data_IF_594125222390
#
_entry.id   IF_594125222390
#
_cell.length_a   1.000
_cell.length_b   1.000
_cell.length_c   1.000
_cell.angle_alpha   90.00
_cell.angle_beta   90.00
_cell.angle_gamma   90.00
#
_symmetry.space_group_name_H-M   'P 1'
#
loop_
_entity.id
_entity.type
_entity.pdbx_description
1 polymer ?
#
# COMPACT_ATOMS: atom_id res chain seq x y z
N UNK A 1 -1.66 25.64 36.16
CA UNK A 1 -1.94 25.22 35.33
C UNK A 1 -0.58 25.29 33.87
N UNK A 2 -0.38 24.17 34.22
CA UNK A 2 0.73 23.41 32.96
C UNK A 2 0.68 22.62 32.33
N UNK A 3 -0.41 21.92 31.69
CA UNK A 3 -0.78 20.77 31.31
C UNK A 3 -0.71 21.32 29.73
N UNK A 4 0.06 21.99 29.24
CA UNK A 4 0.93 21.71 27.77
C UNK A 4 0.54 20.67 27.67
N UNK A 5 -0.28 20.56 26.62
CA UNK A 5 0.10 19.14 25.46
C UNK A 5 1.40 18.35 25.38
N UNK A 6 1.56 17.36 25.82
CA UNK A 6 2.85 16.70 25.57
C UNK A 6 2.41 16.09 24.52
N UNK A 7 2.69 15.86 23.58
CA UNK A 7 1.94 15.06 22.22
C UNK A 7 2.31 13.51 22.68
N UNK A 8 1.48 12.48 22.81
CA UNK A 8 1.53 11.58 23.03
C UNK A 8 2.50 10.65 22.20
N UNK A 9 3.59 10.03 22.79
CA UNK A 9 4.18 9.09 21.97
C UNK A 9 4.38 8.16 21.02
N UNK A 10 3.20 7.47 21.15
CA UNK A 10 2.19 6.91 20.17
C UNK A 10 2.23 7.45 18.81
N UNK A 11 1.67 8.39 19.01
CA UNK A 11 0.77 9.66 18.01
C UNK A 11 1.86 9.62 17.04
N UNK A 12 2.93 10.16 17.87
CA UNK A 12 4.28 10.67 17.11
C UNK A 12 5.00 10.00 16.59
N UNK A 13 4.78 8.52 17.07
CA UNK A 13 5.88 7.33 16.67
C UNK A 13 4.91 7.02 14.86
N UNK A 14 3.44 6.96 15.00
CA UNK A 14 2.81 6.75 14.33
C UNK A 14 3.13 7.70 12.74
N UNK A 15 2.56 9.01 13.42
CA UNK A 15 2.48 10.53 12.30
C UNK A 15 4.16 9.96 11.90
N UNK A 16 5.18 9.39 11.95
CA UNK A 16 6.33 9.19 11.58
C UNK A 16 6.32 8.34 10.53
N UNK A 17 4.76 7.69 10.69
CA UNK A 17 4.81 6.24 9.34
C UNK A 17 3.58 7.13 8.19
N UNK A 18 3.43 7.87 8.57
CA UNK A 18 2.20 8.61 7.46
C UNK A 18 3.37 8.90 6.17
N UNK A 19 3.91 9.02 6.33
CA UNK A 19 4.98 9.82 4.84
C UNK A 19 6.56 9.47 5.28
N UNK A 20 7.40 9.72 4.58
CA UNK A 20 8.78 9.94 4.49
C UNK A 20 8.50 11.79 4.28
N UNK A 21 8.46 12.52 4.99
CA UNK A 21 8.48 13.60 4.92
C UNK A 21 9.61 14.20 5.23
N UNK A 22 10.14 14.80 4.08
CA UNK A 22 11.22 15.91 3.74
C UNK A 22 12.58 15.63 3.77
N UNK A 23 12.89 14.33 3.86
CA UNK A 23 14.26 13.62 3.25
C UNK A 23 15.40 13.72 2.05
N UNK A 24 14.33 14.03 1.35
CA UNK A 24 14.78 13.78 -0.07
C UNK A 24 15.59 12.18 -0.19
N UNK A 25 15.44 11.39 0.33
CA UNK A 25 15.99 10.04 0.46
C UNK A 25 15.40 9.31 1.53
N UNK A 26 15.21 7.69 0.74
CA UNK A 26 14.73 6.39 1.36
C UNK A 26 15.87 6.73 2.85
N UNK A 27 15.32 6.88 3.83
CA UNK A 27 15.91 6.58 5.02
C UNK A 27 15.16 5.18 5.42
N UNK A 28 16.43 4.36 6.09
CA UNK A 28 15.73 3.11 6.50
C UNK A 28 14.99 3.77 7.65
N UNK A 29 13.37 3.33 7.90
CA UNK A 29 12.98 3.34 9.40
C UNK A 29 13.16 4.10 10.16
N UNK A 30 12.28 5.54 10.95
CA UNK A 30 12.39 6.06 11.84
C UNK A 30 12.63 5.12 13.12
N UNK A 31 14.00 4.60 13.52
CA UNK A 31 14.29 3.88 14.90
C UNK A 31 14.00 4.50 16.14
N UNK A 32 13.45 3.60 17.22
CA UNK A 32 12.98 4.05 18.52
C UNK A 32 14.20 5.41 19.40
N UNK A 33 15.50 5.09 18.69
CA UNK A 33 16.50 5.79 18.82
C UNK A 33 16.29 7.49 17.98
N UNK A 34 16.38 7.25 16.80
CA UNK A 34 16.36 8.33 15.82
C UNK A 34 15.06 9.30 16.22
N UNK A 35 13.96 8.82 16.40
CA UNK A 35 12.25 9.87 17.27
C UNK A 35 12.89 9.91 18.43
N UNK A 36 14.00 9.21 19.70
CA UNK A 36 13.64 9.94 20.84
C UNK A 36 14.41 11.20 20.60
N UNK A 37 16.00 11.23 19.97
CA UNK A 37 17.06 12.36 19.35
C UNK A 37 15.71 13.26 19.12
N UNK A 38 15.25 13.18 17.90
CA UNK A 38 14.43 14.85 17.13
C UNK A 38 13.50 14.94 18.17
N UNK A 39 12.59 14.01 19.14
CA UNK A 39 11.90 14.89 19.74
C UNK A 39 12.26 15.04 21.31
N UNK A 40 13.71 15.25 21.35
CA UNK A 40 14.21 15.17 22.88
C UNK A 40 13.69 14.53 23.76
N UNK A 41 13.50 13.28 23.77
CA UNK A 41 12.75 12.50 24.44
C UNK A 41 13.87 11.29 25.31
N UNK A 42 13.51 10.50 26.05
CA UNK A 42 14.46 9.41 26.97
C UNK A 42 14.47 8.32 25.76
N UNK A 43 15.58 7.40 25.60
CA UNK A 43 15.10 6.49 24.66
C UNK A 43 14.17 5.37 25.23
N UNK A 44 14.41 5.00 26.59
CA UNK A 44 13.65 3.99 27.06
C UNK A 44 12.03 4.17 26.68
N UNK A 45 11.82 5.44 27.32
CA UNK A 45 10.04 6.19 26.83
C UNK A 45 9.63 5.78 25.55
N UNK A 46 10.59 6.12 24.65
CA UNK A 46 10.68 6.05 23.33
C UNK A 46 10.54 4.09 23.00
N UNK A 47 11.17 3.40 23.09
CA UNK A 47 11.45 1.89 23.18
C UNK A 47 9.81 1.48 24.10
N UNK A 48 9.46 1.63 24.78
CA UNK A 48 8.02 1.50 25.59
C UNK A 48 6.98 1.58 24.83
N UNK A 49 7.26 3.05 24.31
CA UNK A 49 5.77 3.24 23.16
C UNK A 49 5.66 2.62 21.98
N UNK A 50 7.27 2.65 21.30
CA UNK A 50 7.18 1.14 20.43
C UNK A 50 6.85 0.35 20.32
N UNK A 51 6.57 -0.23 21.24
CA UNK A 51 6.55 -2.25 21.95
C UNK A 51 4.85 -2.06 22.10
N UNK A 52 3.85 -0.88 22.64
CA UNK A 52 2.56 -0.48 22.84
C UNK A 52 2.06 -0.18 21.23
N UNK A 53 2.93 0.28 20.06
CA UNK A 53 2.76 0.56 18.29
C UNK A 53 2.52 -0.75 17.74
N UNK A 54 3.72 -1.13 18.25
CA UNK A 54 4.15 -2.71 16.95
C UNK A 54 4.58 -3.62 17.66
N UNK A 55 4.03 -3.89 18.68
CA UNK A 55 4.56 -5.20 19.26
C UNK A 55 3.68 -6.06 19.16
N UNK A 56 3.59 -7.13 19.38
CA UNK A 56 2.62 -8.84 19.61
C UNK A 56 0.85 -8.38 19.14
N UNK A 57 0.85 -7.47 20.23
CA UNK A 57 -0.53 -7.03 20.57
C UNK A 57 -0.47 -5.64 20.29
N UNK A 58 -0.01 -5.04 19.49
CA UNK A 58 0.70 -3.41 19.20
C UNK A 58 -1.00 -2.90 18.74
N UNK A 59 -1.14 -1.69 18.73
CA UNK A 59 -2.37 -0.47 18.27
C UNK A 59 -2.39 -0.49 17.20
N UNK A 60 -1.28 -0.93 16.40
CA UNK A 60 -0.54 -1.05 14.77
C UNK A 60 -0.56 -2.83 14.51
N UNK A 61 -1.38 -3.59 13.55
CA UNK A 61 -1.10 -4.81 13.08
C UNK A 61 -0.43 -5.20 12.30
N UNK A 62 0.01 -4.35 11.10
CA UNK A 62 0.64 -3.93 10.21
C UNK A 62 0.87 -2.60 9.31
N UNK A 63 2.03 -2.95 8.56
CA UNK A 63 2.00 -1.82 8.12
C UNK A 63 2.30 -2.95 6.27
N UNK A 64 2.02 -1.48 5.39
CA UNK A 64 1.98 -2.19 4.15
C UNK A 64 2.21 -0.64 3.09
N UNK A 65 3.16 -1.31 2.09
CA UNK A 65 3.51 -0.41 1.30
C UNK A 65 2.94 -0.39 0.14
N UNK A 66 2.49 1.18 -0.66
CA UNK A 66 1.01 1.20 -1.45
C UNK A 66 1.50 2.17 -2.47
N UNK A 67 1.76 1.66 -3.49
CA UNK A 67 2.60 1.98 -4.64
C UNK A 67 1.47 2.65 -5.52
N UNK A 68 1.99 4.21 -5.72
CA UNK A 68 1.03 4.97 -6.39
C UNK A 68 0.79 4.80 -7.83
N UNK A 69 -0.18 3.66 -7.99
CA UNK A 69 -0.18 3.44 -9.52
C UNK A 69 -0.23 4.65 -10.66
N UNK A 70 -1.16 6.18 -10.23
CA UNK A 70 -1.21 6.95 -10.76
C UNK A 70 0.43 7.85 -10.99
N UNK A 71 1.32 7.05 -10.56
CA UNK A 71 2.56 7.84 -11.09
C UNK A 71 3.23 6.73 -12.29
N UNK A 72 3.19 5.37 -12.10
CA UNK A 72 3.90 4.64 -12.66
C UNK A 72 3.73 4.72 -14.39
N UNK A 73 2.60 5.29 -14.80
CA UNK A 73 1.93 5.42 -16.30
C UNK A 73 1.66 4.16 -16.41
N UNK A 74 0.72 3.60 -15.76
CA UNK A 74 0.24 2.37 -15.68
C UNK A 74 -1.76 2.80 -16.15
N UNK A 75 -2.26 2.08 -17.25
CA UNK A 75 -3.20 2.25 -17.38
C UNK A 75 -4.30 1.56 -16.87
N UNK A 76 -5.61 2.11 -16.49
CA UNK A 76 -6.29 1.07 -15.30
C UNK A 76 -7.38 0.41 -16.65
N UNK A 77 -7.58 -0.50 -16.44
CA UNK A 77 -8.15 -1.43 -17.58
C UNK A 77 -9.59 -2.03 -16.56
N UNK A 78 -10.76 -1.86 -16.78
CA UNK A 78 -11.72 -1.98 -16.18
C UNK A 78 -12.35 -3.51 -16.91
N UNK A 79 -12.38 -4.77 -16.08
CA UNK A 79 -12.81 -5.99 -16.28
C UNK A 79 -14.56 -6.32 -15.83
N UNK A 80 -15.18 -6.71 -16.55
CA UNK A 80 -16.35 -7.01 -16.32
C UNK A 80 -16.75 -8.67 -16.03
N UNK A 81 -16.73 -9.35 -15.02
CA UNK A 81 -17.19 -10.31 -15.34
C UNK A 81 -18.02 -11.33 -14.04
N UNK A 82 -18.45 -12.37 -15.04
CA UNK A 82 -19.59 -13.02 -13.92
C UNK A 82 -18.86 -13.83 -13.59
N UNK A 83 -19.14 -14.25 -12.44
CA UNK A 83 -18.39 -15.29 -11.58
C UNK A 83 -19.13 -16.53 -10.41
N UNK A 84 -19.17 -17.61 -10.75
CA UNK A 84 -20.12 -18.80 -9.92
C UNK A 84 -19.78 -18.63 -8.62
N UNK A 85 -18.38 -19.20 -8.31
CA UNK A 85 -17.36 -19.33 -6.81
C UNK A 85 -17.14 -18.11 -6.26
N UNK A 86 -17.44 -17.72 -5.01
CA UNK A 86 -16.30 -15.99 -4.35
C UNK A 86 -15.07 -16.77 -4.00
N UNK A 87 -14.18 -18.19 -4.22
CA UNK A 87 -13.38 -18.64 -3.63
C UNK A 87 -12.28 -18.56 -5.08
N UNK A 88 -12.69 -18.62 -6.32
CA UNK A 88 -11.69 -17.98 -7.52
C UNK A 88 -11.72 -16.59 -7.86
N UNK A 89 -12.43 -15.66 -7.07
CA UNK A 89 -12.15 -14.03 -7.24
C UNK A 89 -10.95 -14.27 -5.72
N UNK A 90 -11.12 -15.03 -4.61
CA UNK A 90 -10.02 -14.91 -3.88
C UNK A 90 -8.64 -14.81 -4.54
N UNK A 91 -8.54 -15.96 -5.34
CA UNK A 91 -7.44 -16.46 -6.26
C UNK A 91 -6.77 -14.96 -6.55
N UNK A 92 -7.50 -14.28 -7.05
CA UNK A 92 -7.00 -13.17 -7.95
C UNK A 92 -6.55 -12.00 -7.16
N UNK A 93 -7.43 -11.70 -6.02
CA UNK A 93 -7.02 -10.50 -4.67
C UNK A 93 -5.09 -10.79 -4.29
N UNK A 94 -4.47 -11.90 -5.30
CA UNK A 94 -3.06 -11.79 -4.65
C UNK A 94 -2.17 -11.60 -6.55
N UNK A 95 -3.07 -11.63 -7.25
CA UNK A 95 -2.47 -10.86 -8.52
C UNK A 95 -2.31 -9.56 -8.44
N UNK A 96 -0.38 -9.21 -8.89
CA UNK A 96 0.15 -8.47 -8.77
C UNK A 96 -0.46 -7.22 -9.62
N UNK A 97 -1.03 -7.45 -10.94
CA UNK A 97 -1.29 -6.43 -11.92
C UNK A 97 -3.01 -6.19 -11.48
N UNK A 98 -3.57 -6.79 -10.20
CA UNK A 98 -5.14 -6.49 -9.58
C UNK A 98 -5.05 -5.26 -9.22
N UNK A 99 -5.32 -3.98 -9.03
CA UNK A 99 -5.59 -3.01 -8.21
C UNK A 99 -6.74 -3.25 -7.29
N UNK A 100 -8.06 -3.66 -7.98
CA UNK A 100 -9.01 -3.68 -6.96
C UNK A 100 -10.01 -4.78 -7.71
N UNK A 101 -10.63 -5.82 -6.70
CA UNK A 101 -11.67 -6.33 -7.49
C UNK A 101 -13.49 -5.91 -6.48
N UNK A 102 -14.38 -5.70 -6.93
CA UNK A 102 -15.36 -5.25 -6.36
C UNK A 102 -16.24 -6.27 -6.98
N UNK A 103 -16.83 -7.21 -6.10
CA UNK A 103 -17.80 -8.96 -6.66
C UNK A 103 -18.86 -8.55 -6.05
N UNK A 104 -20.11 -8.85 -5.96
CA UNK A 104 -21.00 -9.51 -5.40
C UNK A 104 -22.26 -9.92 -6.39
N UNK A 105 -23.57 -9.86 -5.47
CA UNK A 105 -24.87 -9.88 -6.29
C UNK A 105 -25.27 -8.50 -6.61
N UNK A 106 -25.62 -8.52 -8.41
CA UNK A 106 -26.16 -7.28 -8.87
C UNK A 106 -27.33 -7.81 -8.99
N UNK A 107 -28.77 -7.14 -8.46
CA UNK A 107 -29.96 -6.60 -9.04
C UNK A 107 -30.08 -5.93 -9.81
N UNK A 108 -30.92 -6.39 -10.69
CA UNK A 108 -31.50 -5.31 -12.25
C UNK A 108 -33.15 -5.03 -11.53
N UNK A 109 -32.51 -3.32 -11.85
CA UNK A 109 -34.03 -2.92 -11.53
C UNK A 109 -34.23 -3.05 -12.62
N UNK A 110 -33.94 -2.90 -14.34
CA UNK A 110 -34.32 -2.63 -15.28
C UNK A 110 -34.82 -3.63 -16.30
N UNK A 111 -35.41 -4.71 -16.18
CA UNK A 111 -35.37 -5.97 -16.61
C UNK A 111 -34.24 -6.78 -17.52
N UNK A 112 -33.21 -5.80 -17.66
CA UNK A 112 -32.43 -6.70 -18.02
C UNK A 112 -31.41 -7.98 -17.29
N UNK A 113 -31.82 -9.40 -18.02
CA UNK A 113 -30.89 -10.10 -17.27
C UNK A 113 -30.00 -9.87 -17.16
N UNK A 114 -28.77 -9.77 -15.86
CA UNK A 114 -27.70 -9.68 -15.72
C UNK A 114 -27.11 -10.76 -14.99
N UNK A 115 -25.78 -11.61 -15.02
CA UNK A 115 -25.75 -12.44 -13.95
C UNK A 115 -25.85 -12.40 -12.83
N UNK A 116 -26.44 -13.16 -11.95
CA UNK A 116 -26.71 -13.25 -10.67
C UNK A 116 -25.38 -12.78 -9.81
N UNK A 117 -24.14 -12.99 -10.23
CA UNK A 117 -22.82 -12.70 -9.45
C UNK A 117 -22.03 -12.10 -10.53
N UNK A 118 -21.72 -10.80 -10.29
CA UNK A 118 -20.59 -10.15 -11.21
C UNK A 118 -19.50 -9.34 -10.44
N UNK A 119 -18.75 -9.46 -10.97
CA UNK A 119 -17.03 -9.07 -10.73
C UNK A 119 -16.71 -7.71 -11.38
N UNK A 120 -16.38 -6.52 -11.00
CA UNK A 120 -15.63 -5.00 -11.41
C UNK A 120 -14.34 -5.58 -10.81
N UNK A 121 -13.04 -5.93 -12.04
CA UNK A 121 -11.81 -5.78 -11.95
C UNK A 121 -11.13 -4.94 -11.96
N UNK A 122 -10.58 -3.80 -11.85
CA UNK A 122 -9.54 -3.14 -11.99
C UNK A 122 -8.00 -3.76 -12.10
N UNK A 123 -7.79 -3.89 -13.39
CA UNK A 123 -5.96 -4.32 -13.83
C UNK A 123 -5.48 -2.75 -14.13
N UNK A 124 -4.17 -3.18 -13.46
CA UNK A 124 -2.87 -1.96 -14.00
C UNK A 124 -1.67 -2.35 -15.00
N UNK A 125 -1.97 -1.76 -15.98
CA UNK A 125 -1.38 -2.05 -16.87
C UNK A 125 -0.52 -1.26 -17.89
N UNK A 126 1.10 -1.36 -17.93
CA UNK A 126 1.96 -0.13 -19.13
C UNK A 126 1.51 0.16 -20.17
N UNK A 127 1.02 -0.85 -20.63
CA UNK A 127 0.49 -0.87 -22.25
C UNK A 127 -0.62 -1.92 -22.51
N UNK A 128 -1.36 -2.06 -23.57
CA UNK A 128 -2.58 -2.17 -24.38
C UNK A 128 -2.32 -3.75 -24.10
N UNK A 129 -1.20 -4.36 -24.68
CA UNK A 129 -0.51 -5.89 -24.96
C UNK A 129 -0.28 -6.10 -23.45
N UNK A 130 0.28 -5.70 -22.79
CA UNK A 130 0.28 -6.51 -21.27
C UNK A 130 -1.18 -6.78 -20.23
N UNK A 131 -2.15 -5.65 -20.65
CA UNK A 131 -3.18 -5.28 -19.98
C UNK A 131 -3.81 -7.32 -21.04
N UNK A 132 -3.65 -7.37 -22.11
CA UNK A 132 -4.16 -8.55 -23.09
C UNK A 132 -3.95 -9.72 -22.27
N UNK A 133 -2.50 -10.05 -22.04
CA UNK A 133 -1.43 -11.04 -21.19
C UNK A 133 -2.10 -11.26 -19.90
N UNK A 134 -2.53 -10.13 -19.12
CA UNK A 134 -3.05 -10.38 -18.05
C UNK A 134 -4.46 -10.97 -17.47
N UNK A 135 -5.28 -10.54 -18.81
CA UNK A 135 -6.35 -10.54 -18.99
C UNK A 135 -6.35 -12.48 -19.53
N UNK A 136 -5.60 -12.92 -20.11
CA UNK A 136 -5.70 -14.33 -20.31
C UNK A 136 -5.47 -14.90 -18.92
N UNK A 137 -4.89 -14.56 -18.59
CA UNK A 137 -4.86 -15.06 -16.57
C UNK A 137 -6.09 -15.01 -15.97
N UNK A 138 -6.73 -13.92 -15.85
CA UNK A 138 -7.51 -13.54 -15.14
C UNK A 138 -8.92 -14.78 -15.92
N UNK A 139 -9.19 -14.72 -17.44
CA UNK A 139 -9.78 -15.78 -18.03
C UNK A 139 -9.40 -16.95 -17.99
N UNK A 140 -8.10 -17.81 -17.29
CA UNK A 140 -8.32 -18.94 -16.73
C UNK A 140 -8.61 -19.29 -15.84
N UNK A 141 -9.47 -18.16 -14.63
CA UNK A 141 -9.78 -18.56 -13.49
C UNK A 141 -11.32 -18.13 -13.46
N UNK A 142 -11.45 -17.60 -13.87
CA UNK A 142 -13.25 -16.59 -14.37
C UNK A 142 -13.44 -16.60 -15.19
N UNK A 143 -14.55 -16.59 -15.81
CA UNK A 143 -14.94 -16.51 -17.77
C UNK A 143 -15.82 -15.11 -18.01
N UNK A 144 -15.17 -14.06 -18.24
CA UNK A 144 -15.33 -12.73 -18.65
C UNK A 144 -16.47 -12.61 -19.53
N UNK A 145 -17.71 -12.12 -18.96
CA UNK A 145 -19.07 -12.02 -19.89
C UNK A 145 -18.63 -10.60 -20.71
N UNK A 146 -18.72 -9.62 -20.04
CA UNK A 146 -17.77 -8.47 -20.13
C UNK A 146 -16.80 -7.57 -20.63
N UNK A 147 -16.08 -7.44 -21.40
CA UNK A 147 -14.65 -6.50 -21.39
C UNK A 147 -14.91 -5.16 -21.62
N UNK A 148 -14.72 -4.23 -20.58
CA UNK A 148 -15.59 -3.01 -20.52
C UNK A 148 -13.71 -2.37 -20.30
N UNK A 149 -12.88 -1.83 -21.73
CA UNK A 149 -11.65 -1.22 -21.60
C UNK A 149 -11.75 0.32 -21.36
N UNK A 150 -11.93 0.65 -20.54
CA UNK A 150 -11.71 2.11 -20.63
C UNK A 150 -10.50 2.60 -19.82
N UNK A 151 -9.91 3.02 -21.21
CA UNK A 151 -8.42 3.86 -20.56
C UNK A 151 -8.68 5.22 -19.92
N UNK A 152 -8.83 4.95 -18.47
CA UNK A 152 -8.83 6.58 -17.50
C UNK A 152 -7.36 7.31 -17.78
N UNK A 153 -7.23 8.29 -18.52
CA UNK A 153 -5.61 8.75 -18.00
C UNK A 153 -5.51 9.44 -17.27
N UNK A 154 -4.56 8.53 -16.19
CA UNK A 154 -3.93 9.36 -14.79
C UNK A 154 -3.49 10.57 -15.40
N UNK A 155 -3.37 11.74 -14.54
CA UNK A 155 -2.72 12.74 -14.39
C UNK A 155 -1.39 12.09 -14.52
N UNK A 156 -0.60 11.89 -15.28
CA UNK A 156 0.79 11.43 -15.16
C UNK A 156 1.77 12.39 -15.59
N UNK A 157 2.41 12.44 -13.86
CA UNK A 157 4.07 13.14 -14.19
C UNK A 157 4.85 11.95 -14.46
N UNK A 158 4.78 12.24 -15.74
CA UNK A 158 5.74 11.18 -16.31
C UNK A 158 7.03 11.21 -16.07
N UNK A 159 7.39 10.67 -14.63
CA UNK A 159 9.06 10.28 -14.27
C UNK A 159 8.91 9.00 -14.54
N UNK A 160 10.32 9.00 -15.67
CA UNK A 160 11.02 8.17 -16.44
C UNK A 160 11.09 7.08 -15.17
N UNK A 161 10.23 5.94 -15.06
CA UNK A 161 10.64 5.02 -14.26
C UNK A 161 11.19 3.68 -15.45
N UNK A 162 12.79 3.05 -15.27
CA UNK A 162 13.34 2.02 -16.00
C UNK A 162 12.82 0.70 -15.57
N UNK A 163 13.45 -0.38 -16.12
CA UNK A 163 13.11 -2.09 -15.89
C UNK A 163 13.93 -2.00 -14.53
N UNK A 164 14.95 -1.76 -13.95
CA UNK A 164 15.23 -1.97 -12.14
C UNK A 164 14.42 -1.48 -11.82
N UNK A 165 13.68 0.12 -11.88
CA UNK A 165 12.86 0.39 -11.39
C UNK A 165 11.83 -0.11 -11.00
N UNK A 166 10.80 -0.50 -12.04
CA UNK A 166 10.18 -1.76 -11.88
C UNK A 166 10.03 -2.85 -11.23
N UNK A 167 11.64 -3.56 -11.48
CA UNK A 167 11.78 -4.71 -11.02
C UNK A 167 12.04 -4.65 -9.13
N UNK A 168 12.40 -3.64 -8.72
CA UNK A 168 12.53 -3.18 -7.13
C UNK A 168 10.90 -2.24 -6.72
N UNK A 169 10.14 -1.84 -7.37
CA UNK A 169 8.83 -1.29 -6.91
C UNK A 169 7.98 -2.63 -6.80
N UNK A 170 7.98 -3.54 -7.97
CA UNK A 170 7.12 -4.13 -7.73
C UNK A 170 7.52 -5.71 -6.31
N UNK A 171 9.04 -5.39 -6.01
CA UNK A 171 9.64 -6.29 -5.21
C UNK A 171 8.62 -6.02 -4.05
N UNK A 172 9.01 -4.51 -4.12
CA UNK A 172 9.02 -3.61 -2.01
C UNK A 172 7.25 -3.62 -2.06
N UNK A 173 6.47 -3.83 -2.93
CA UNK A 173 4.96 -3.95 -3.00
C UNK A 173 4.35 -4.82 -1.99
N UNK A 174 5.11 -5.80 -2.01
CA UNK A 174 5.15 -7.05 -0.98
C UNK A 174 5.25 -7.55 0.10
N UNK A 175 6.56 -6.53 0.67
CA UNK A 175 7.30 -6.82 1.69
C UNK A 175 6.52 -5.87 2.84
N UNK A 176 6.72 -6.44 4.03
CA UNK A 176 6.77 -5.90 5.31
C UNK A 176 7.74 -4.33 5.37
N UNK A 177 7.08 -3.73 5.25
CA UNK A 177 8.16 -2.48 5.70
C UNK A 177 9.06 -2.13 6.09
N UNK A 178 9.02 -3.21 7.55
CA UNK A 178 9.89 -3.11 8.86
C UNK A 178 11.24 -3.84 8.33
N UNK A 179 11.09 -4.42 7.44
CA UNK A 179 12.49 -5.84 6.54
C UNK A 179 12.64 -5.19 5.55
N UNK A 180 12.68 -3.71 5.35
CA UNK A 180 12.88 -3.43 4.04
C UNK A 180 14.02 -2.32 3.92
N UNK A 181 15.48 -3.18 3.20
CA UNK A 181 16.89 -2.18 3.85
C UNK A 181 17.14 -2.24 1.96
N UNK A 182 17.46 -1.22 2.02
CA UNK A 182 18.88 -1.42 0.36
C UNK A 182 19.38 -2.29 0.51
N UNK A 183 19.76 -2.92 1.12
CA UNK A 183 20.97 -4.58 1.36
C UNK A 183 19.83 -5.71 1.30
N UNK A 184 18.61 -5.68 1.66
CA UNK A 184 17.71 -6.54 1.18
C UNK A 184 17.04 -6.90 0.21
N UNK A 185 16.91 -5.76 -0.28
CA UNK A 185 16.17 -5.02 -1.86
C UNK A 185 17.09 -5.73 -2.77
N UNK A 186 18.46 -5.04 -2.79
CA UNK A 186 19.63 -5.33 -3.77
C UNK A 186 19.84 -6.89 -3.33
N UNK A 187 19.72 -7.44 -2.21
CA UNK A 187 20.49 -9.48 -1.97
C UNK A 187 18.95 -9.69 -2.83
N UNK A 188 17.95 -9.80 -2.83
CA UNK A 188 17.02 -10.20 -3.24
C UNK A 188 16.58 -10.57 -4.93
N UNK A 189 16.92 -9.23 -5.58
CA UNK A 189 16.97 -9.06 -6.68
C UNK A 189 18.14 -8.98 -7.63
N UNK A 190 19.16 -9.43 -6.82
CA UNK A 190 20.43 -9.74 -7.47
C UNK A 190 21.32 -8.60 -7.95
N UNK A 191 21.35 -7.57 -7.65
CA UNK A 191 21.87 -6.13 -7.90
C UNK A 191 22.57 -5.27 -7.00
N UNK A 192 23.21 -4.52 -7.85
CA UNK A 192 24.12 -3.32 -6.48
C UNK A 192 23.16 -2.85 -5.55
N UNK A 193 23.77 -2.73 -4.10
CA UNK A 193 23.06 -1.91 -3.55
C UNK A 193 23.18 -0.27 -3.35
N UNK A 194 24.21 0.15 -3.78
CA UNK A 194 24.23 1.24 -4.50
C UNK A 194 23.25 1.62 -5.48
N UNK A 195 22.86 0.79 -6.46
CA UNK A 195 22.06 1.26 -7.15
C UNK A 195 20.23 0.62 -6.82
N UNK A 196 19.84 -0.08 -5.69
CA UNK A 196 18.70 -0.34 -4.83
C UNK A 196 18.39 1.11 -3.77
N UNK A 197 19.41 1.58 -3.32
CA UNK A 197 19.61 2.93 -2.44
C UNK A 197 19.38 3.82 -3.29
N UNK A 198 19.49 4.07 -4.65
CA UNK A 198 19.32 5.23 -5.78
C UNK A 198 18.29 5.28 -5.72
N UNK A 199 17.80 4.00 -6.48
CA UNK A 199 16.09 3.64 -6.67
C UNK A 199 15.02 4.14 -5.67
N UNK A 200 15.48 3.94 -4.64
CA UNK A 200 14.54 3.54 -3.46
C UNK A 200 15.06 5.25 -3.13
N UNK A 201 15.98 6.08 -3.20
CA UNK A 201 15.66 7.44 -2.81
C UNK A 201 14.77 8.39 -4.48
N UNK A 202 15.00 7.88 -5.52
CA UNK A 202 14.40 8.40 -6.18
C UNK A 202 12.47 8.19 -6.10
N UNK A 203 12.28 6.88 -5.57
CA UNK A 203 10.86 6.51 -5.31
C UNK A 203 10.60 7.70 -4.05
N UNK A 204 11.01 7.58 -3.02
CA UNK A 204 10.91 8.28 -2.06
C UNK A 204 10.59 10.17 -2.57
N UNK A 205 11.39 10.43 -2.91
CA UNK A 205 11.76 11.90 -3.57
C UNK A 205 10.13 12.25 -5.23
N UNK A 206 10.13 11.50 -5.60
CA UNK A 206 9.02 11.71 -6.32
C UNK A 206 7.60 10.67 -5.76
N UNK A 207 7.20 10.40 -5.14
CA UNK A 207 6.19 10.34 -3.90
C UNK A 207 5.89 8.43 -4.54
N UNK A 208 6.43 7.62 -5.16
CA UNK A 208 5.94 6.49 -5.79
C UNK A 208 5.82 5.49 -4.67
N UNK A 209 5.40 5.79 -3.32
CA UNK A 209 4.37 4.64 -2.58
C UNK A 209 4.85 5.40 -1.60
N UNK A 210 3.45 4.79 -0.66
CA UNK A 210 3.15 5.14 0.89
C UNK A 210 3.17 4.28 1.74
N UNK A 211 2.99 4.98 2.69
CA UNK A 211 2.90 3.22 4.20
C UNK A 211 1.50 3.88 4.29
N UNK A 212 0.64 2.29 4.55
CA UNK A 212 -0.78 2.48 5.47
C UNK A 212 -0.67 1.68 6.09
N UNK A 213 -1.13 2.07 7.37
CA UNK A 213 -1.10 1.59 8.84
C UNK A 213 -2.62 0.90 9.33
N UNK A 214 -2.40 -0.31 9.49
CA UNK A 214 -3.85 -1.55 9.26
C UNK A 214 -3.50 -1.24 11.12
N UNK A 215 -4.59 -1.04 11.93
CA UNK A 215 -5.09 -0.46 13.52
C UNK A 215 -5.52 -2.27 13.62
N UNK A 216 -5.09 -2.48 15.29
CA UNK A 216 -5.98 -3.33 15.98
C UNK A 216 -6.91 -2.78 16.48
N UNK A 217 -8.31 -2.41 16.23
CA UNK A 217 -9.54 -1.52 16.81
C UNK A 217 -9.66 -1.89 18.25
N UNK A 218 -9.62 -3.26 19.26
CA UNK A 218 -9.40 -3.36 20.39
C UNK A 218 -8.36 -2.69 21.14
N UNK A 219 -7.22 -2.52 20.34
CA UNK A 219 -6.26 -1.77 21.14
C UNK A 219 -6.18 -0.40 20.62
N UNK A 220 -6.42 0.03 19.59
CA UNK A 220 -6.81 1.47 19.58
C UNK A 220 -7.88 2.11 21.14
N UNK A 221 -9.26 1.27 20.46
CA UNK A 221 -10.21 1.45 21.67
C UNK A 221 -9.60 1.87 23.16
N UNK A 222 -8.73 0.84 23.59
CA UNK A 222 -8.04 0.48 24.67
C UNK A 222 -6.74 2.02 25.22
N UNK A 223 -6.37 2.16 24.25
CA UNK A 223 -5.35 3.26 24.36
C UNK A 223 -5.47 4.59 23.93
N UNK A 224 -6.40 4.68 22.84
CA UNK A 224 -6.84 6.35 21.89
C UNK A 224 -8.53 6.74 22.70
N UNK A 225 -9.29 5.71 23.86
CA UNK A 225 -10.39 6.21 24.05
C UNK A 225 -10.43 7.18 25.13
N UNK A 226 -8.80 7.07 25.67
CA UNK A 226 -8.20 8.84 26.28
C UNK A 226 -8.18 10.05 25.34
N UNK A 227 -9.34 9.83 24.01
CA UNK A 227 -8.83 10.82 22.96
C UNK A 227 -10.55 11.44 22.81
N UNK A 228 -11.63 11.10 23.67
CA UNK A 228 -12.70 11.28 23.46
C UNK A 228 -13.02 12.69 24.14
N UNK A 229 -11.84 13.60 24.36
CA UNK A 229 -11.74 15.24 24.75
C UNK A 229 -11.21 16.28 24.12
N UNK A 230 -11.41 16.01 22.76
CA UNK A 230 -10.85 17.40 21.63
C UNK A 230 -12.06 17.34 20.43
N UNK A 231 -13.05 17.16 20.73
CA UNK A 231 -14.54 17.78 19.46
C UNK A 231 -15.24 18.17 19.76
N UNK A 232 -14.76 19.31 21.01
CA UNK A 232 -15.49 20.55 20.93
C UNK A 232 -14.82 21.56 20.32
#
# INVERSE_FOLDING_TARGET
MHRTIKNDINIEIIRRFNWPENSGSYSERPTPYNISRSLNISPSSTYYAWNKVFGNNGIVNTVRINVRSSLLGFYRYIVMSSYENDNDIKKLMDLYFIESIYYGRVESSSGIEIPDKTATIIIIANSYEMAIEEMKVIKAVIDPVYIYINNVPMDIKKARINDIHRKILNYISYKEPFNLTAKSVAEALNINPATAKRALDYFVKNEYFYYTLFFNVRMVKSNIISIDCFLS
#
